data_IF_795211918987
#
_entry.id   IF_795211918987
#
_cell.length_a   1.000
_cell.length_b   1.000
_cell.length_c   1.000
_cell.angle_alpha   90.00
_cell.angle_beta   90.00
_cell.angle_gamma   90.00
#
_symmetry.space_group_name_H-M   'P 1'
#
loop_
_entity.id
_entity.type
_entity.pdbx_description
1 polymer ?
#
# COMPACT_ATOMS: atom_id res chain seq x y z
N UNK A 1 7.20 15.26 -25.11
CA UNK A 1 6.46 15.33 -23.81
C UNK A 1 5.42 14.51 -23.51
N UNK A 2 5.60 12.96 -23.07
CA UNK A 2 4.91 12.29 -22.72
C UNK A 2 3.71 12.95 -21.68
N UNK A 3 2.58 12.81 -21.93
CA UNK A 3 1.21 13.53 -21.24
C UNK A 3 0.65 12.60 -20.54
N UNK A 4 1.43 12.69 -18.80
CA UNK A 4 0.60 11.48 -17.91
C UNK A 4 -0.70 12.54 -17.34
N UNK A 5 -1.33 13.67 -17.88
CA UNK A 5 -2.54 14.07 -17.29
C UNK A 5 -3.62 13.45 -17.89
N UNK A 6 -4.72 13.18 -17.08
CA UNK A 6 -5.99 12.35 -16.97
C UNK A 6 -5.73 11.49 -17.45
N UNK A 7 -4.46 10.51 -17.39
CA UNK A 7 -4.32 8.92 -17.81
C UNK A 7 -4.79 8.00 -16.97
N UNK A 8 -5.36 6.60 -17.60
CA UNK A 8 -5.18 5.30 -16.96
C UNK A 8 -4.02 4.31 -17.46
N UNK A 9 -3.25 4.64 -16.68
CA UNK A 9 -2.31 3.46 -17.02
C UNK A 9 -2.14 1.94 -16.60
N UNK A 10 -2.50 0.97 -17.04
CA UNK A 10 -3.12 -0.51 -16.57
C UNK A 10 -1.66 -1.19 -17.06
N UNK A 11 -1.16 -2.02 -16.33
CA UNK A 11 0.55 -2.25 -16.66
C UNK A 11 0.95 -2.60 -15.13
N UNK A 12 1.89 -3.18 -14.88
CA UNK A 12 3.07 -3.12 -13.82
C UNK A 12 3.83 -1.89 -13.53
N UNK A 13 3.02 -1.64 -12.08
CA UNK A 13 3.12 -0.38 -11.54
C UNK A 13 4.65 -0.35 -11.36
N UNK A 14 5.60 -1.23 -11.01
CA UNK A 14 7.32 -1.21 -11.22
C UNK A 14 7.78 -0.74 -12.51
N UNK A 15 7.15 -1.14 -13.68
CA UNK A 15 7.79 -0.80 -14.89
C UNK A 15 6.71 0.22 -15.44
N UNK A 16 5.79 0.37 -15.31
CA UNK A 16 5.54 1.57 -15.50
C UNK A 16 5.86 3.06 -14.65
N UNK A 17 5.93 2.92 -13.61
CA UNK A 17 6.25 4.20 -12.72
C UNK A 17 7.79 4.41 -13.37
N UNK A 18 8.87 3.87 -13.86
CA UNK A 18 10.07 4.17 -14.62
C UNK A 18 9.87 4.53 -15.91
N UNK A 19 8.92 4.91 -16.48
CA UNK A 19 9.17 5.75 -17.52
C UNK A 19 8.74 6.99 -17.40
N UNK A 20 8.13 7.30 -16.32
CA UNK A 20 7.85 9.08 -16.10
C UNK A 20 8.38 9.29 -15.64
N UNK A 21 9.42 10.87 -15.89
CA UNK A 21 10.33 11.84 -15.91
C UNK A 21 10.63 11.96 -14.07
N UNK A 22 11.91 12.30 -13.67
CA UNK A 22 11.78 12.75 -12.53
C UNK A 22 11.23 13.86 -11.78
N UNK A 23 10.72 14.04 -10.89
CA UNK A 23 9.94 15.67 -10.68
C UNK A 23 9.04 15.91 -11.43
N UNK A 24 8.31 14.87 -11.48
CA UNK A 24 6.92 15.24 -12.53
C UNK A 24 5.73 15.79 -11.87
N UNK A 25 5.40 14.95 -10.44
CA UNK A 25 4.23 14.79 -10.01
C UNK A 25 4.16 15.91 -8.43
N UNK A 26 3.34 16.73 -7.68
CA UNK A 26 3.49 16.83 -6.91
C UNK A 26 2.81 16.60 -5.56
N UNK A 27 2.26 15.15 -6.22
CA UNK A 27 0.94 14.29 -5.20
C UNK A 27 1.47 12.63 -5.64
N UNK A 28 1.88 11.83 -4.83
CA UNK A 28 1.86 10.79 -4.97
C UNK A 28 0.30 9.66 -4.14
N UNK A 29 -0.50 9.56 -4.24
CA UNK A 29 -1.41 8.75 -2.98
C UNK A 29 -1.68 7.30 -3.53
N UNK A 30 -0.93 6.22 -2.45
CA UNK A 30 -0.45 5.12 -3.16
C UNK A 30 -1.57 3.82 -2.52
N UNK A 31 -2.10 2.74 -2.74
CA UNK A 31 -2.53 1.75 -1.95
C UNK A 31 -2.00 0.65 -2.72
N UNK A 32 -0.74 0.00 -1.98
CA UNK A 32 0.07 -1.09 -2.27
C UNK A 32 -0.28 -2.35 -2.04
N UNK A 33 -0.31 -3.08 -2.15
CA UNK A 33 0.10 -4.59 -2.02
C UNK A 33 0.28 -4.76 -0.16
N UNK A 34 -0.82 -5.38 0.58
CA UNK A 34 -0.70 -5.13 2.26
C UNK A 34 0.00 -6.43 1.91
N UNK A 35 0.34 -7.76 1.72
CA UNK A 35 0.68 -9.04 1.79
C UNK A 35 -0.02 -9.48 2.86
N UNK A 36 -1.49 -9.71 2.65
CA UNK A 36 -2.90 -9.79 3.67
C UNK A 36 -2.91 -11.67 2.89
N UNK A 37 -1.53 -12.01 3.76
CA UNK A 37 -1.55 -13.65 3.93
C UNK A 37 -3.00 -14.05 5.04
N UNK A 38 -4.18 -14.14 4.59
CA UNK A 38 -5.56 -14.59 4.86
C UNK A 38 -5.46 -15.85 4.64
N UNK A 39 -4.91 -16.97 5.59
CA UNK A 39 -5.27 -18.30 5.28
C UNK A 39 -6.30 -18.61 5.61
N UNK A 40 -7.20 -19.52 4.66
CA UNK A 40 -8.57 -19.82 4.51
C UNK A 40 -9.64 -19.73 5.38
N UNK A 41 -10.75 -18.66 4.75
CA UNK A 41 -11.99 -18.92 5.34
C UNK A 41 -12.36 -18.09 6.28
N UNK A 42 -12.15 -17.18 6.17
CA UNK A 42 -12.92 -15.73 7.16
C UNK A 42 -14.52 -16.23 7.24
N UNK A 43 -15.37 -16.34 8.06
CA UNK A 43 -16.89 -16.28 8.68
C UNK A 43 -16.87 -15.11 8.88
N UNK A 44 -18.57 -14.84 8.45
CA UNK A 44 -19.18 -13.30 9.92
C UNK A 44 -19.71 -14.44 10.87
N UNK A 45 -19.75 -13.45 11.54
CA UNK A 45 -21.13 -14.15 12.50
C UNK A 45 -22.63 -14.60 12.16
N UNK A 46 -22.45 -14.08 11.29
CA UNK A 46 -24.02 -14.93 10.32
C UNK A 46 -23.27 -16.55 9.93
N UNK A 47 -22.13 -16.78 9.60
CA UNK A 47 -21.92 -17.93 9.15
C UNK A 47 -21.83 -17.80 7.31
N UNK A 48 -21.75 -16.73 6.54
CA UNK A 48 -21.42 -15.86 5.65
C UNK A 48 -19.75 -16.42 5.30
N UNK A 49 -19.41 -16.79 4.29
CA UNK A 49 -18.14 -16.65 3.93
C UNK A 49 -17.43 -15.53 3.97
N UNK A 50 -16.30 -14.44 4.22
CA UNK A 50 -15.75 -13.62 3.47
C UNK A 50 -14.95 -13.91 2.34
N UNK A 51 -14.69 -13.34 1.62
CA UNK A 51 -13.62 -14.02 0.23
C UNK A 51 -12.47 -12.52 0.71
N UNK A 52 -11.30 -13.56 1.00
CA UNK A 52 -9.93 -12.95 1.49
C UNK A 52 -10.26 -12.54 -0.10
N UNK A 53 -9.02 -11.24 0.36
CA UNK A 53 -8.12 -11.38 -1.08
C UNK A 53 -6.80 -12.38 -1.10
N UNK A 54 -7.19 -13.21 -2.05
CA UNK A 54 -6.01 -14.38 -2.48
C UNK A 54 -6.22 -14.00 -4.04
N UNK A 55 -5.61 -12.72 -4.30
CA UNK A 55 -4.92 -12.46 -5.65
C UNK A 55 -3.60 -12.60 -5.76
N UNK A 56 -2.83 -13.43 -6.42
CA UNK A 56 -1.22 -13.21 -6.90
C UNK A 56 -0.62 -11.92 -6.28
N UNK A 57 -1.16 -11.04 -6.89
CA UNK A 57 -0.26 -10.10 -6.68
C UNK A 57 -0.38 -9.52 -5.17
N UNK A 58 -1.08 -9.83 -4.10
CA UNK A 58 -0.98 -9.28 -2.83
C UNK A 58 -0.61 -10.98 -2.22
N UNK A 59 0.55 -11.77 -2.77
CA UNK A 59 1.04 -12.66 -1.99
C UNK A 59 2.50 -12.27 -2.28
N UNK A 60 3.23 -12.57 -1.39
CA UNK A 60 4.59 -12.45 -1.00
C UNK A 60 5.04 -13.77 -0.56
N UNK A 61 6.64 -14.44 -1.01
CA UNK A 61 6.93 -15.96 -0.24
C UNK A 61 7.76 -15.76 0.63
N UNK A 62 7.81 -14.07 0.89
CA UNK A 62 9.25 -14.25 2.38
C UNK A 62 8.37 -12.60 2.50
N UNK A 63 9.06 -12.06 3.47
CA UNK A 63 8.91 -10.71 4.07
C UNK A 63 9.75 -9.62 3.40
N UNK A 64 11.04 -10.53 3.53
CA UNK A 64 12.51 -10.05 2.32
C UNK A 64 11.79 -9.54 1.32
N UNK A 65 11.13 -10.48 0.10
CA UNK A 65 10.63 -9.99 -0.74
C UNK A 65 9.66 -9.12 -0.93
N UNK A 66 8.97 -9.09 0.00
CA UNK A 66 8.01 -8.50 0.00
C UNK A 66 8.67 -6.58 0.56
N UNK A 67 9.39 -6.36 1.39
CA UNK A 67 10.51 -5.54 1.55
C UNK A 67 10.70 -4.89 0.47
N UNK A 68 11.42 -5.67 -0.44
CA UNK A 68 12.32 -5.39 -2.16
C UNK A 68 11.31 -4.90 -2.40
N UNK A 69 9.75 -5.09 -2.52
CA UNK A 69 8.99 -4.45 -3.52
C UNK A 69 8.43 -3.56 -3.02
N UNK A 70 8.70 -3.39 -1.38
CA UNK A 70 8.25 -2.18 -1.00
C UNK A 70 9.23 -0.65 -1.60
N UNK A 71 10.77 -1.39 -1.34
CA UNK A 71 11.69 -0.24 -1.33
C UNK A 71 11.41 0.17 -2.60
N UNK A 72 11.28 -0.96 -4.11
CA UNK A 72 11.56 -0.60 -4.88
C UNK A 72 10.72 0.34 -5.44
N UNK A 73 9.10 0.48 -5.50
CA UNK A 73 8.03 1.25 -5.66
C UNK A 73 8.04 2.52 -4.90
N UNK A 74 8.55 2.43 -3.68
CA UNK A 74 8.57 4.24 -3.21
C UNK A 74 9.96 4.25 -3.06
N UNK A 75 11.05 3.88 -3.82
CA UNK A 75 12.21 5.00 -4.20
C UNK A 75 11.86 5.53 -5.61
N UNK A 76 10.99 4.42 -6.36
CA UNK A 76 10.73 4.95 -7.91
C UNK A 76 9.27 6.60 -7.64
N UNK A 77 9.00 6.23 -6.36
CA UNK A 77 7.64 7.13 -6.25
C UNK A 77 8.38 8.25 -5.38
N UNK A 78 9.39 8.53 -5.12
CA UNK A 78 10.30 9.72 -3.98
C UNK A 78 10.93 10.02 -5.57
N UNK A 79 11.30 9.49 -6.80
CA UNK A 79 12.25 10.21 -8.15
C UNK A 79 11.00 10.86 -8.81
N UNK A 80 9.72 10.36 -8.95
CA UNK A 80 8.85 11.25 -9.71
C UNK A 80 8.24 12.34 -8.76
N UNK A 81 8.40 12.40 -7.65
CA UNK A 81 7.80 13.26 -6.94
C UNK A 81 8.70 14.61 -7.17
N UNK A 82 8.21 16.23 -6.85
CA UNK A 82 9.14 16.82 -7.10
C UNK A 82 9.31 17.52 -5.23
N UNK A 83 10.60 18.21 -5.00
CA UNK A 83 10.58 18.52 -4.18
C UNK A 83 10.07 19.02 -3.00
N UNK A 84 9.19 19.49 -3.20
CA UNK A 84 8.02 19.94 -2.26
C UNK A 84 6.64 19.21 -2.48
N UNK A 85 7.02 17.91 -3.29
CA UNK A 85 6.14 16.97 -3.78
C UNK A 85 5.31 16.15 -2.53
N UNK A 86 4.44 15.47 -1.85
CA UNK A 86 4.03 14.48 -0.92
C UNK A 86 3.48 13.64 -1.57
N UNK A 87 3.51 12.42 -0.58
CA UNK A 87 3.50 11.30 -0.51
C UNK A 87 2.38 10.53 0.66
N UNK A 88 1.09 10.03 0.11
CA UNK A 88 0.30 9.72 0.71
C UNK A 88 0.25 7.35 1.03
N UNK A 89 0.60 6.98 1.57
CA UNK A 89 0.33 5.75 1.72
C UNK A 89 -1.18 4.85 2.29
N UNK A 90 -1.67 4.25 1.90
CA UNK A 90 -2.40 3.60 2.48
C UNK A 90 -1.86 1.53 2.85
N UNK A 91 -2.65 1.64 4.07
CA UNK A 91 -1.82 0.56 4.79
C UNK A 91 -2.69 -0.21 5.62
N UNK A 92 -2.59 -1.63 6.16
CA UNK A 92 -3.24 -1.65 7.52
C UNK A 92 -2.33 -2.37 8.32
N UNK A 93 -2.89 -2.69 9.28
CA UNK A 93 -1.51 -2.72 10.89
C UNK A 93 -0.67 -4.16 10.25
N UNK A 94 -0.79 -5.23 9.01
CA UNK A 94 -0.26 -5.97 8.79
C UNK A 94 1.02 -5.51 8.06
N UNK A 95 0.79 -3.98 7.05
CA UNK A 95 2.38 -3.74 6.59
C UNK A 95 2.77 -2.69 6.86
N UNK A 96 1.56 -1.70 7.57
CA UNK A 96 2.29 -0.44 7.50
C UNK A 96 3.49 -0.08 8.68
N UNK A 97 3.95 -1.15 9.84
CA UNK A 97 5.32 -0.32 10.46
C UNK A 97 6.31 -1.41 9.27
N UNK A 98 6.60 -1.73 8.27
CA UNK A 98 7.21 -1.97 7.29
C UNK A 98 7.42 -1.23 6.15
N UNK A 99 6.13 -0.41 5.81
CA UNK A 99 6.05 0.83 4.79
C UNK A 99 7.12 2.12 5.46
N UNK A 100 6.36 2.47 6.89
CA UNK A 100 7.43 3.16 7.91
C UNK A 100 8.85 3.26 7.65
N UNK A 101 9.18 2.31 8.00
CA UNK A 101 10.40 1.83 8.37
C UNK A 101 11.25 1.72 6.85
N UNK A 102 10.84 1.64 5.69
CA UNK A 102 11.25 2.10 4.44
C UNK A 102 11.66 3.38 3.81
N UNK A 103 10.40 4.34 4.23
CA UNK A 103 10.24 5.37 3.97
C UNK A 103 10.87 6.22 4.76
N UNK A 104 11.42 5.97 5.81
CA UNK A 104 12.78 6.71 6.61
C UNK A 104 13.59 6.09 6.29
N UNK A 105 14.27 4.82 5.54
CA UNK A 105 15.19 4.70 5.42
C UNK A 105 15.65 5.40 3.70
N UNK A 106 14.94 5.39 3.22
CA UNK A 106 14.18 6.23 1.91
C UNK A 106 14.73 8.11 1.77
N UNK A 107 14.42 8.38 3.37
CA UNK A 107 15.00 9.72 3.55
C UNK A 107 13.44 10.53 3.36
N UNK A 108 12.68 9.91 3.57
CA UNK A 108 11.06 10.58 3.58
C UNK A 108 11.07 11.26 5.00
N UNK A 109 10.34 12.26 5.06
CA UNK A 109 9.80 13.01 6.38
C UNK A 109 8.39 12.42 6.59
N UNK A 110 8.29 11.90 7.62
CA UNK A 110 7.07 11.15 8.10
C UNK A 110 6.46 12.43 9.31
N UNK A 111 4.97 13.08 8.27
CA UNK A 111 4.69 14.21 8.58
C UNK A 111 3.55 13.67 9.91
N UNK A 112 2.77 12.88 9.56
CA UNK A 112 1.39 12.32 9.96
C UNK A 112 1.21 10.87 9.97
N UNK A 113 -0.09 9.93 11.06
CA UNK A 113 -0.26 9.06 10.53
C UNK A 113 -1.76 9.19 11.13
N UNK A 114 -2.65 9.21 10.10
CA UNK A 114 -3.99 8.92 9.60
C UNK A 114 -4.94 7.63 9.73
N UNK A 115 -5.29 7.40 10.84
CA UNK A 115 -6.53 6.55 10.85
C UNK A 115 -7.80 6.41 10.47
N UNK A 116 -8.17 5.44 9.29
CA UNK A 116 -8.97 5.59 8.91
C UNK A 116 -10.05 4.28 9.67
N UNK A 117 -11.12 5.29 10.50
CA UNK A 117 -11.96 4.30 11.43
C UNK A 117 -13.13 3.78 10.55
N UNK A 118 -13.21 2.73 10.49
CA UNK A 118 -14.22 1.61 9.28
C UNK A 118 -15.64 1.92 10.15
N UNK A 119 -16.44 2.33 9.62
CA UNK A 119 -18.19 2.07 10.36
C UNK A 119 -18.69 0.95 9.93
N UNK A 120 -18.04 -0.28 8.83
CA UNK A 120 -18.18 -1.77 8.68
C UNK A 120 -16.71 -2.63 9.00
N UNK A 121 -15.82 -2.40 9.72
CA UNK A 121 -14.80 -3.29 10.17
C UNK A 121 -14.72 -4.20 9.72
N UNK A 122 -13.54 -5.29 9.41
CA UNK A 122 -13.72 -6.86 9.38
C UNK A 122 -14.21 -7.35 10.79
N UNK A 123 -14.98 -8.99 10.64
CA UNK A 123 -15.38 -9.03 11.91
C UNK A 123 -14.16 -9.43 12.92
N UNK A 124 -14.37 -9.23 13.84
CA UNK A 124 -13.47 -9.68 15.22
C UNK A 124 -13.66 -10.67 16.22
N UNK A 125 -13.44 -11.70 16.14
CA UNK A 125 -14.49 -12.85 16.52
C UNK A 125 -14.02 -13.08 18.30
N UNK A 126 -12.48 -12.26 18.29
CA UNK A 126 -11.61 -12.38 19.62
C UNK A 126 -12.04 -11.34 20.42
N UNK A 127 -12.73 -10.26 20.28
CA UNK A 127 -12.30 -8.77 20.64
C UNK A 127 -10.57 -8.47 20.78
N UNK A 128 -9.89 -9.11 20.08
CA UNK A 128 -8.83 -9.13 20.20
C UNK A 128 -8.22 -7.07 19.12
N UNK A 129 -9.29 -6.91 18.20
CA UNK A 129 -8.83 -6.14 17.07
C UNK A 129 -9.82 -4.97 17.32
N UNK A 130 -9.09 -3.56 17.02
CA UNK A 130 -10.27 -2.50 17.30
C UNK A 130 -10.63 -2.21 15.58
N UNK A 131 -11.58 -1.81 15.35
CA UNK A 131 -12.48 -0.55 14.22
C UNK A 131 -11.43 -0.27 13.29
N UNK A 132 -10.38 -0.27 13.28
CA UNK A 132 -9.97 0.48 12.41
C UNK A 132 -9.37 0.00 11.23
N UNK A 133 -9.07 0.40 10.16
CA UNK A 133 -8.35 -0.20 8.83
C UNK A 133 -7.06 -0.90 9.09
#
# INVERSE_FOLDING_TARGET
MLNYFNKIINGNSLEEIKKIPDKTFDLVFADPPYNMQIGNTLTRPNASRVKGVNDKWDQFDSFQHYDEFCKAWLSESKRILKDNGSIWVIGSYHNIFRLGYHLQNLGYWLLNDVIWKKNNPMPNFRGTRFTNA
#
